data_IF_018008203436
#
_entry.id   IF_018008203436
#
_cell.length_a   1.000
_cell.length_b   1.000
_cell.length_c   1.000
_cell.angle_alpha   90.00
_cell.angle_beta   90.00
_cell.angle_gamma   90.00
#
_symmetry.space_group_name_H-M   'P 1'
#
loop_
_entity.id
_entity.type
_entity.pdbx_description
1 polymer ?
#
# COMPACT_ATOMS: atom_id res chain seq x y z
N UNK A 1 -7.49 -20.01 -1.81
CA UNK A 1 -7.28 -19.28 -2.93
C UNK A 1 -5.87 -19.19 -3.22
N UNK A 2 -5.64 -19.03 -1.85
CA UNK A 2 -3.73 -18.56 -1.57
C UNK A 2 -3.07 -17.63 -2.73
N UNK A 3 -2.27 -18.28 -3.05
CA UNK A 3 -1.24 -17.53 -3.93
C UNK A 3 -1.46 -17.82 -5.57
N UNK A 4 -2.40 -18.59 -5.80
CA UNK A 4 -2.93 -19.14 -7.27
C UNK A 4 -3.59 -17.99 -7.87
N UNK A 5 -4.65 -17.17 -7.46
CA UNK A 5 -4.95 -15.83 -7.16
C UNK A 5 -3.95 -14.70 -7.74
N UNK A 6 -3.24 -14.59 -7.06
CA UNK A 6 -1.77 -13.66 -7.39
C UNK A 6 -1.37 -13.45 -8.92
N UNK A 7 -1.48 -14.86 -10.16
CA UNK A 7 -1.43 -14.76 -11.00
C UNK A 7 -2.15 -13.74 -12.43
N UNK A 8 -3.31 -13.10 -11.23
CA UNK A 8 -3.66 -11.91 -11.99
C UNK A 8 -3.26 -10.48 -11.74
N UNK A 9 -2.19 -10.39 -11.37
CA UNK A 9 -0.92 -8.63 -11.13
C UNK A 9 -0.57 -9.09 -12.74
N UNK A 10 0.07 -10.63 -12.97
CA UNK A 10 0.08 -9.80 -14.62
C UNK A 10 -0.32 -10.29 -15.35
N UNK A 11 -1.42 -10.07 -15.39
CA UNK A 11 -2.59 -10.13 -16.72
C UNK A 11 -2.34 -8.07 -16.99
N UNK A 12 -2.65 -8.13 -18.11
CA UNK A 12 -2.70 -6.75 -18.99
C UNK A 12 -3.79 -6.04 -19.50
N UNK A 13 -4.84 -5.24 -18.68
CA UNK A 13 -6.06 -5.16 -19.62
C UNK A 13 -5.88 -4.39 -20.75
N UNK A 14 -6.68 -4.28 -21.64
CA UNK A 14 -6.82 -3.80 -22.95
C UNK A 14 -8.19 -3.00 -22.81
N UNK A 15 -7.97 -2.23 -24.26
CA UNK A 15 -8.88 -1.47 -24.78
C UNK A 15 -9.26 -1.75 -25.72
N UNK A 16 -10.13 -2.55 -26.56
CA UNK A 16 -10.20 -2.78 -27.90
C UNK A 16 -11.77 -2.47 -28.56
N UNK A 17 -11.81 -2.32 -29.72
CA UNK A 17 -13.21 -2.63 -30.42
C UNK A 17 -13.31 -3.99 -31.43
N UNK A 18 -14.69 -4.51 -30.85
CA UNK A 18 -14.86 -5.28 -31.91
C UNK A 18 -14.68 -4.98 -33.77
N UNK A 19 -14.43 -5.68 -34.60
CA UNK A 19 -14.32 -5.58 -36.00
C UNK A 19 -16.13 -4.98 -36.55
N UNK A 20 -16.32 -4.10 -37.40
CA UNK A 20 -17.26 -3.32 -37.71
C UNK A 20 -18.26 -4.55 -37.95
N UNK A 21 -17.85 -5.23 -38.31
CA UNK A 21 -19.56 -6.73 -38.80
C UNK A 21 -19.55 -7.01 -37.76
N UNK A 22 -19.02 -6.78 -36.45
CA UNK A 22 -20.06 -7.81 -35.05
C UNK A 22 -20.54 -6.18 -34.25
N UNK A 23 -19.66 -4.92 -34.30
CA UNK A 23 -19.97 -3.83 -33.72
C UNK A 23 -19.87 -2.67 -34.63
N UNK A 24 -20.90 -2.13 -35.79
CA UNK A 24 -20.84 -1.01 -36.04
C UNK A 24 -20.66 0.20 -35.67
N UNK A 25 -20.73 0.00 -34.70
CA UNK A 25 -20.93 1.63 -33.90
C UNK A 25 -19.30 1.34 -33.70
N UNK A 26 -18.48 0.60 -33.30
CA UNK A 26 -17.46 0.60 -32.63
C UNK A 26 -17.23 1.16 -30.98
N UNK A 27 -18.09 0.53 -30.28
CA UNK A 27 -18.09 0.72 -28.66
C UNK A 27 -16.98 0.37 -28.07
N UNK A 28 -16.04 1.70 -27.56
CA UNK A 28 -14.60 0.71 -26.96
C UNK A 28 -15.06 -0.30 -26.07
N UNK A 29 -14.59 -1.32 -25.88
CA UNK A 29 -14.83 -2.34 -24.99
C UNK A 29 -12.85 -2.29 -24.15
N UNK A 30 -13.37 -3.16 -22.73
CA UNK A 30 -12.42 -3.44 -22.31
C UNK A 30 -12.21 -4.71 -21.62
N UNK A 31 -11.33 -5.42 -21.77
CA UNK A 31 -10.87 -7.10 -21.46
C UNK A 31 -9.60 -7.59 -21.77
N UNK A 32 -9.39 -8.45 -21.75
CA UNK A 32 -8.24 -9.33 -21.86
C UNK A 32 -7.91 -10.46 -23.02
N UNK A 33 -6.42 -10.29 -23.15
CA UNK A 33 -6.51 -10.83 -25.02
C UNK A 33 -6.26 -12.13 -24.52
N UNK A 34 -6.80 -13.53 -25.12
CA UNK A 34 -7.17 -15.28 -24.52
C UNK A 34 -5.68 -15.26 -24.49
N UNK A 35 -4.94 -15.08 -25.58
CA UNK A 35 -3.26 -15.42 -26.09
C UNK A 35 -2.43 -14.92 -24.91
N UNK A 36 -2.40 -13.73 -24.78
CA UNK A 36 -1.68 -13.35 -23.42
C UNK A 36 -2.36 -13.62 -22.63
N UNK A 37 -3.05 -13.56 -21.64
CA UNK A 37 -3.23 -14.54 -20.55
C UNK A 37 -3.08 -16.03 -20.35
N UNK A 38 -3.23 -16.46 -21.66
CA UNK A 38 -2.70 -18.08 -21.93
C UNK A 38 -1.16 -18.03 -21.72
N UNK A 39 -0.42 -16.97 -21.96
CA UNK A 39 1.18 -16.76 -21.71
C UNK A 39 1.65 -16.91 -20.31
N UNK A 40 0.25 -16.11 -19.22
CA UNK A 40 0.56 -16.03 -18.00
C UNK A 40 0.06 -17.09 -17.55
N UNK A 41 -1.08 -17.71 -17.43
CA UNK A 41 -1.85 -18.93 -17.20
C UNK A 41 -2.68 -19.34 -18.22
N UNK A 42 -2.13 -20.41 -18.68
CA UNK A 42 -3.41 -21.03 -19.32
C UNK A 42 -4.53 -21.90 -19.08
N UNK A 43 -4.70 -21.89 -17.74
CA UNK A 43 -5.85 -22.35 -16.93
C UNK A 43 -7.06 -21.88 -17.10
N UNK A 44 -6.39 -20.31 -17.27
CA UNK A 44 -7.45 -19.03 -17.55
C UNK A 44 -8.27 -19.27 -18.86
N UNK A 45 -7.78 -19.42 -19.86
CA UNK A 45 -8.55 -19.62 -20.83
C UNK A 45 -9.22 -21.23 -21.37
N UNK A 46 -10.14 -21.06 -21.96
CA UNK A 46 -10.99 -21.90 -22.41
C UNK A 46 -10.36 -21.96 -23.80
N UNK A 47 -10.03 -23.42 -24.53
CA UNK A 47 -9.73 -23.76 -25.48
C UNK A 47 -11.12 -24.18 -26.99
N UNK A 48 -10.70 -23.66 -28.12
CA UNK A 48 -11.25 -24.40 -29.07
C UNK A 48 -10.76 -25.86 -29.51
N UNK A 49 -11.78 -26.57 -30.77
CA UNK A 49 -11.49 -27.83 -31.09
C UNK A 49 -9.85 -28.31 -31.20
N UNK A 50 -9.18 -27.22 -31.89
CA UNK A 50 -8.02 -27.14 -32.68
C UNK A 50 -6.56 -26.88 -30.95
N UNK A 51 -7.54 -26.62 -30.20
CA UNK A 51 -6.76 -26.60 -28.98
C UNK A 51 -6.19 -24.86 -28.85
N UNK A 52 -6.44 -24.09 -29.36
CA UNK A 52 -6.39 -22.85 -29.15
C UNK A 52 -6.63 -22.16 -28.58
N UNK A 53 -6.06 -20.77 -27.65
CA UNK A 53 -6.82 -20.07 -26.59
C UNK A 53 -8.29 -19.15 -27.39
N UNK A 54 -9.20 -19.83 -27.25
CA UNK A 54 -10.46 -18.97 -27.57
C UNK A 54 -11.43 -17.79 -27.12
N UNK A 55 -11.53 -18.25 -25.61
CA UNK A 55 -11.69 -17.22 -24.21
C UNK A 55 -11.42 -17.12 -23.02
N UNK A 56 -11.19 -16.14 -22.34
CA UNK A 56 -10.61 -15.41 -21.18
C UNK A 56 -11.68 -16.33 -20.21
N UNK A 57 -12.00 -17.41 -19.11
CA UNK A 57 -12.75 -18.04 -18.28
C UNK A 57 -12.85 -16.18 -16.90
N UNK A 58 -13.99 -15.60 -17.16
CA UNK A 58 -14.03 -14.73 -17.10
C UNK A 58 -14.31 -15.07 -15.37
N UNK A 59 -14.84 -15.76 -15.18
CA UNK A 59 -16.01 -16.30 -14.06
C UNK A 59 -14.59 -16.65 -12.86
N UNK A 60 -13.71 -17.26 -13.30
CA UNK A 60 -12.56 -17.33 -12.39
C UNK A 60 -11.59 -16.41 -12.03
N UNK A 61 -11.26 -15.26 -13.38
CA UNK A 61 -10.69 -14.09 -13.19
C UNK A 61 -11.31 -13.47 -12.08
N UNK A 62 -13.00 -13.11 -12.16
CA UNK A 62 -13.06 -12.33 -11.67
C UNK A 62 -13.28 -12.93 -9.64
N UNK A 63 -13.88 -14.43 -9.53
CA UNK A 63 -13.17 -14.79 -8.32
C UNK A 63 -11.96 -14.70 -7.84
N UNK A 64 -11.30 -14.61 -8.71
CA UNK A 64 -9.46 -14.41 -8.44
C UNK A 64 -9.19 -12.94 -7.94
N UNK A 65 -9.87 -11.56 -8.98
CA UNK A 65 -10.05 -10.32 -8.30
C UNK A 65 -10.57 -10.06 -7.03
N UNK A 66 -12.17 -10.26 -6.84
CA UNK A 66 -12.26 -10.54 -5.76
C UNK A 66 -11.81 -11.21 -4.38
N UNK A 67 -10.95 -12.41 -4.17
CA UNK A 67 -10.45 -12.76 -3.33
C UNK A 67 -8.64 -12.04 -3.24
N UNK A 68 -8.19 -11.40 -4.52
CA UNK A 68 -6.82 -10.50 -4.00
C UNK A 68 -7.50 -9.02 -3.52
N UNK A 69 -8.47 -7.96 -3.47
CA UNK A 69 -8.85 -7.42 -3.62
C UNK A 69 -9.34 -7.37 -1.76
N UNK A 70 -10.25 -8.46 -1.56
CA UNK A 70 -10.57 -8.61 -0.60
C UNK A 70 -9.08 -8.76 1.01
N UNK A 71 -8.25 -9.42 0.29
CA UNK A 71 -6.91 -9.79 1.21
C UNK A 71 -5.96 -8.29 1.00
N UNK A 72 -6.02 -7.54 -0.13
CA UNK A 72 -5.58 -5.54 0.16
C UNK A 72 -6.40 -5.31 0.98
N UNK A 73 -7.66 -5.22 0.81
CA UNK A 73 -8.16 -4.61 2.09
C UNK A 73 -8.21 -4.58 3.81
N UNK A 74 -7.75 -6.04 3.72
CA UNK A 74 -7.31 -6.66 5.23
C UNK A 74 -5.96 -6.00 5.44
N UNK A 75 -5.53 -6.05 4.60
CA UNK A 75 -3.91 -5.74 4.52
C UNK A 75 -3.98 -3.79 4.89
N UNK A 76 -4.93 -3.22 4.86
CA UNK A 76 -5.13 -1.68 4.25
C UNK A 76 -5.25 -1.53 5.67
N UNK A 77 -6.22 -2.28 6.19
CA UNK A 77 -6.95 -2.07 7.48
C UNK A 77 -6.00 -1.99 8.95
N UNK A 78 -5.59 -3.16 8.70
CA UNK A 78 -3.88 -3.29 9.60
C UNK A 78 -3.19 -2.51 9.65
N UNK A 79 -2.86 -2.16 8.36
CA UNK A 79 -1.93 -0.56 8.13
C UNK A 79 -2.29 0.63 8.89
N UNK A 80 -3.45 1.00 8.19
CA UNK A 80 -4.53 1.72 9.02
C UNK A 80 -4.26 1.90 11.00
N UNK A 81 -4.37 0.80 11.04
CA UNK A 81 -4.54 0.11 12.86
C UNK A 81 -3.53 0.67 13.03
N UNK A 82 -2.02 0.28 12.86
CA UNK A 82 -0.53 0.53 13.07
C UNK A 82 -0.39 1.88 12.96
N UNK A 83 -0.95 2.75 11.57
CA UNK A 83 -0.65 4.34 11.93
C UNK A 83 -1.43 4.62 13.01
N UNK A 84 -2.52 4.36 13.08
CA UNK A 84 -3.11 5.03 14.62
C UNK A 84 -1.79 4.78 15.58
N UNK A 85 -1.52 3.55 15.81
CA UNK A 85 -1.07 2.71 17.01
C UNK A 85 0.30 3.84 17.17
N UNK A 86 1.07 3.92 16.21
CA UNK A 86 2.41 4.64 15.90
C UNK A 86 1.92 6.35 16.01
N UNK A 87 1.11 7.27 15.45
CA UNK A 87 0.60 8.05 15.72
C UNK A 87 0.40 8.57 17.97
N UNK A 88 -0.32 7.60 18.27
CA UNK A 88 -0.64 7.68 19.53
C UNK A 88 0.58 7.80 20.58
N UNK A 89 1.90 6.96 19.84
CA UNK A 89 3.26 7.02 20.22
C UNK A 89 4.26 7.68 20.27
N UNK A 90 3.56 8.42 18.90
CA UNK A 90 4.36 9.58 18.37
C UNK A 90 4.20 10.71 19.26
N UNK A 91 2.18 11.18 19.82
CA UNK A 91 2.24 12.12 20.72
C UNK A 91 2.69 11.94 22.16
N UNK A 92 2.40 10.62 22.40
CA UNK A 92 3.27 10.44 23.72
C UNK A 92 4.13 10.49 24.08
N UNK A 93 5.22 10.69 22.87
CA UNK A 93 7.04 10.97 22.74
C UNK A 93 7.18 12.50 22.74
N UNK A 94 6.20 13.05 21.88
CA UNK A 94 6.59 14.28 22.00
C UNK A 94 6.29 15.14 23.36
N UNK A 95 4.82 14.52 24.17
CA UNK A 95 5.10 15.07 25.64
C UNK A 95 6.43 14.80 26.70
N UNK A 96 7.00 13.60 26.02
CA UNK A 96 7.96 13.83 26.90
C UNK A 96 9.25 14.37 26.51
N UNK A 97 9.09 14.70 25.26
CA UNK A 97 10.13 15.36 25.21
C UNK A 97 10.17 17.17 25.25
N UNK A 98 8.88 17.42 25.30
CA UNK A 98 8.62 18.50 26.25
C UNK A 98 9.11 18.90 27.57
N UNK A 99 8.72 17.87 28.63
CA UNK A 99 8.62 17.70 29.54
C UNK A 99 10.21 17.93 29.96
N UNK A 100 10.83 16.80 29.05
CA UNK A 100 12.46 16.74 29.40
C UNK A 100 12.80 17.84 29.22
N UNK A 101 12.45 18.73 27.95
CA UNK A 101 13.05 20.26 28.02
C UNK A 101 12.95 21.13 28.96
N UNK A 102 12.07 21.52 29.29
CA UNK A 102 10.97 21.99 30.54
C UNK A 102 11.92 21.44 31.58
N UNK A 103 12.32 20.34 31.79
CA UNK A 103 12.83 20.28 33.28
C UNK A 103 14.68 20.43 33.12
N UNK A 104 15.11 20.18 31.82
CA UNK A 104 16.92 20.37 31.78
C UNK A 104 16.49 22.20 31.66
N UNK A 105 15.83 23.11 31.22
CA UNK A 105 15.82 24.74 31.27
C UNK A 105 15.70 25.20 33.14
N UNK A 106 14.50 24.03 33.66
CA UNK A 106 15.32 24.46 34.83
C UNK A 106 16.25 24.15 35.88
N UNK A 107 17.09 22.81 35.35
CA UNK A 107 18.12 22.84 36.22
C UNK A 107 19.34 23.28 35.56
N UNK A 108 19.52 24.04 34.59
CA UNK A 108 20.08 25.00 34.25
C UNK A 108 19.99 26.53 34.67
N UNK A 109 18.83 26.92 35.01
CA UNK A 109 17.95 28.03 35.66
C UNK A 109 18.78 27.91 37.10
N UNK A 110 18.64 26.79 37.98
CA UNK A 110 19.32 26.47 39.30
C UNK A 110 21.24 26.30 39.32
N UNK A 111 21.84 25.33 38.02
CA UNK A 111 22.89 26.13 38.19
C UNK A 111 23.25 27.32 37.66
N UNK A 112 22.74 28.46 37.48
CA UNK A 112 23.02 29.77 36.75
C UNK A 112 22.91 30.64 38.80
N UNK A 113 21.79 30.12 39.02
CA UNK A 113 21.61 30.89 40.56
C UNK A 113 22.44 30.43 41.38
N UNK A 114 22.64 29.05 41.67
CA UNK A 114 23.67 29.05 42.09
C UNK A 114 25.43 29.02 42.17
N UNK A 115 25.46 30.02 41.26
CA UNK A 115 27.32 29.94 41.11
C UNK A 115 27.68 31.36 42.06
N UNK A 116 28.95 31.24 42.64
CA UNK A 116 29.21 32.09 43.80
C UNK A 116 29.38 33.25 43.19
N UNK A 117 29.21 34.34 43.69
CA UNK A 117 29.52 35.78 42.49
C UNK A 117 31.32 35.80 42.80
N UNK A 118 31.60 36.76 41.79
CA UNK A 118 33.13 36.67 41.73
C UNK A 118 34.02 37.02 42.97
N UNK A 119 34.91 36.25 43.60
CA UNK A 119 35.75 36.67 44.97
C UNK A 119 36.57 37.52 44.23
N UNK A 120 36.23 38.69 44.32
CA UNK A 120 37.54 39.73 44.36
C UNK A 120 38.32 39.21 45.01
N UNK A 121 39.73 38.78 45.58
CA UNK A 121 40.22 38.75 45.91
C UNK A 121 41.35 39.72 45.80
N UNK A 122 41.08 40.64 47.15
CA UNK A 122 41.86 42.04 47.35
C UNK A 122 43.07 41.74 47.88
N UNK A 123 44.45 41.02 46.77
CA UNK A 123 45.55 41.21 47.40
C UNK A 123 46.12 42.48 48.00
N UNK A 124 46.82 42.61 49.26
CA UNK A 124 47.65 43.71 49.90
C UNK A 124 48.94 43.97 49.16
#
# INVERSE_FOLDING_TARGET
MDKASEVIFSLEPVSFHYKKDLDPEAVPQFGLVAEQVAKVDSDLVARDAEGKPYTVRYEEVNAMLLNEFLKEHQAFVEEQRKVQEQGATIARQQEQIDALTAGLQKVSAQLQAGRPGPQVVLNN
#
